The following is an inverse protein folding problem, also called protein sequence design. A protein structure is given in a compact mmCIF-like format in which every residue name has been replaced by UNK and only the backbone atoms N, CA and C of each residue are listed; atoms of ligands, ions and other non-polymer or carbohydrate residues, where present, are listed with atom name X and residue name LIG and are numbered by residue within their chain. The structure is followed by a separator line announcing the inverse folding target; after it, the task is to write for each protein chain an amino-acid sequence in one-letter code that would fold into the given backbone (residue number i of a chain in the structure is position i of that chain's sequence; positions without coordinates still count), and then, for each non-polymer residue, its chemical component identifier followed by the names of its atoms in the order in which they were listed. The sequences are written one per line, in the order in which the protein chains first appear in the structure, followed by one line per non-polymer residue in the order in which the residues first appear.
data_IF_986317637957
#
_entry.id   IF_986317637957
#
_cell.length_a   1.000
_cell.length_b   1.000
_cell.length_c   1.000
_cell.angle_alpha   90.00
_cell.angle_beta   90.00
_cell.angle_gamma   90.00
#
_symmetry.space_group_name_H-M   'P 1'
#
loop_
_entity.id
_entity.type
_entity.pdbx_description
1 polymer ?
#
# COMPACT_ATOMS: atom_id res chain seq x y z
N UNK A 1 -4.97 -33.20 -13.04
CA UNK A 1 -4.55 -31.92 -12.20
C UNK A 1 -2.97 -31.68 -12.58
N UNK A 2 -2.50 -32.39 -13.80
CA UNK A 2 -1.37 -31.85 -14.68
C UNK A 2 -1.47 -30.59 -15.45
N UNK A 3 -2.48 -30.75 -16.53
CA UNK A 3 -2.84 -30.14 -17.39
C UNK A 3 -2.77 -28.42 -17.39
N UNK A 4 -3.54 -28.15 -15.67
CA UNK A 4 -3.81 -26.74 -15.86
C UNK A 4 -3.84 -26.77 -14.06
N UNK A 5 -2.47 -27.07 -13.24
CA UNK A 5 -2.48 -27.42 -11.86
C UNK A 5 -3.21 -26.18 -10.95
N UNK A 6 -2.91 -24.86 -11.32
CA UNK A 6 -3.31 -24.06 -10.30
C UNK A 6 -5.01 -23.95 -10.29
N UNK A 7 -5.97 -24.27 -11.75
CA UNK A 7 -7.08 -24.24 -11.82
C UNK A 7 -7.66 -25.47 -10.56
N UNK A 8 -7.27 -26.61 -11.38
CA UNK A 8 -7.91 -28.20 -10.64
C UNK A 8 -7.79 -28.09 -9.55
N UNK A 9 -6.47 -27.28 -8.70
CA UNK A 9 -5.89 -27.74 -7.59
C UNK A 9 -6.85 -27.12 -6.79
N UNK A 10 -7.32 -25.60 -7.09
CA UNK A 10 -8.67 -24.56 -6.77
C UNK A 10 -10.06 -24.99 -6.46
N UNK A 11 -10.36 -25.70 -7.74
CA UNK A 11 -11.32 -26.24 -7.94
C UNK A 11 -11.77 -27.64 -8.01
N UNK A 12 -11.04 -28.29 -8.41
CA UNK A 12 -11.42 -29.88 -8.04
C UNK A 12 -10.36 -30.66 -7.11
N UNK A 13 -10.66 -29.75 -5.64
CA UNK A 13 -9.76 -30.34 -4.64
C UNK A 13 -10.25 -31.44 -4.66
N UNK A 14 -11.40 -31.93 -4.09
CA UNK A 14 -11.18 -33.76 -4.05
C UNK A 14 -10.82 -34.80 -5.05
N UNK A 15 -10.37 -34.31 -6.42
CA UNK A 15 -9.75 -35.25 -7.20
C UNK A 15 -8.25 -35.08 -7.14
N UNK A 16 -7.92 -33.58 -6.78
CA UNK A 16 -6.45 -33.19 -6.69
C UNK A 16 -5.89 -33.43 -5.63
N UNK A 17 -6.53 -34.10 -4.33
CA UNK A 17 -6.02 -34.27 -3.15
C UNK A 17 -5.24 -32.86 -2.79
N UNK A 18 -5.92 -31.77 -2.83
CA UNK A 18 -5.94 -30.47 -2.60
C UNK A 18 -7.04 -29.71 -1.72
N UNK A 19 -7.98 -30.53 -1.01
CA UNK A 19 -9.12 -29.62 -0.34
C UNK A 19 -8.27 -29.09 0.95
N UNK A 20 -7.29 -29.74 1.64
CA UNK A 20 -6.59 -29.40 3.07
C UNK A 20 -5.74 -27.68 2.00
N UNK A 21 -5.88 -27.70 0.77
CA UNK A 21 -4.91 -26.28 0.46
C UNK A 21 -5.54 -25.16 0.56
N UNK A 22 -6.89 -25.55 0.20
CA UNK A 22 -7.56 -24.38 0.20
C UNK A 22 -8.25 -24.04 1.18
N UNK A 23 -8.51 -24.55 2.70
CA UNK A 23 -8.54 -23.89 3.78
C UNK A 23 -7.97 -22.60 4.00
N UNK A 24 -8.30 -21.69 4.28
CA UNK A 24 -8.01 -20.04 4.80
C UNK A 24 -6.77 -20.19 5.71
N UNK A 25 -6.46 -21.03 6.43
CA UNK A 25 -5.94 -21.38 7.44
C UNK A 25 -4.76 -22.23 6.52
N UNK A 26 -4.33 -22.62 6.27
CA UNK A 26 -3.59 -23.45 5.71
C UNK A 26 -3.12 -23.18 4.39
N UNK A 27 -3.38 -22.37 3.68
CA UNK A 27 -3.73 -22.21 1.96
C UNK A 27 -2.11 -21.31 2.14
N UNK A 28 -1.72 -20.43 3.25
CA UNK A 28 -1.14 -19.83 3.01
C UNK A 28 -0.30 -19.82 5.07
N UNK A 29 0.40 -20.45 4.98
CA UNK A 29 0.71 -21.03 6.07
C UNK A 29 1.84 -19.79 6.61
N UNK A 30 2.07 -18.91 7.72
CA UNK A 30 3.25 -17.82 8.22
C UNK A 30 4.21 -18.99 8.55
N UNK A 31 5.34 -19.08 7.58
CA UNK A 31 6.52 -19.57 8.10
C UNK A 31 7.12 -18.58 9.97
N UNK A 32 7.45 -19.73 10.56
CA UNK A 32 7.73 -19.30 11.67
C UNK A 32 9.47 -18.31 11.78
N UNK A 33 9.83 -19.28 10.47
CA UNK A 33 11.76 -18.64 10.19
C UNK A 33 11.52 -17.37 9.05
N UNK A 34 9.90 -17.02 9.14
CA UNK A 34 10.38 -15.81 7.76
C UNK A 34 11.13 -14.74 8.07
N UNK A 35 12.13 -14.18 7.66
CA UNK A 35 12.69 -12.99 7.42
C UNK A 35 12.01 -12.24 7.36
N UNK A 36 11.98 -10.81 8.61
CA UNK A 36 11.13 -9.91 8.20
C UNK A 36 11.16 -9.32 6.58
N UNK A 37 10.12 -8.74 5.82
CA UNK A 37 9.93 -8.61 4.30
C UNK A 37 10.50 -6.71 4.46
N UNK A 38 11.23 -6.27 5.84
CA UNK A 38 11.34 -4.89 5.45
C UNK A 38 12.65 -4.95 6.20
N UNK A 39 13.59 -4.91 5.92
CA UNK A 39 14.66 -4.25 6.21
C UNK A 39 14.93 -3.09 6.91
N UNK A 40 16.08 -2.44 8.03
CA UNK A 40 16.23 -0.84 8.63
C UNK A 40 16.62 -0.24 7.38
N UNK A 41 16.20 0.78 6.87
CA UNK A 41 16.27 1.80 5.85
C UNK A 41 15.46 1.41 4.77
N UNK A 42 14.81 0.32 4.47
CA UNK A 42 13.98 -0.22 3.58
C UNK A 42 12.88 0.57 2.95
N UNK A 43 12.06 1.20 4.33
CA UNK A 43 10.86 2.07 4.50
C UNK A 43 11.57 4.13 3.82
N UNK A 44 12.46 4.37 3.91
CA UNK A 44 13.51 5.21 3.59
C UNK A 44 13.45 5.35 2.52
N UNK A 45 14.27 4.00 1.68
CA UNK A 45 13.89 4.03 0.49
C UNK A 45 12.94 4.18 -0.65
N UNK A 46 11.84 3.16 0.31
CA UNK A 46 10.40 3.60 -0.20
C UNK A 46 9.69 5.00 -0.67
N UNK A 47 10.18 5.72 0.88
CA UNK A 47 9.94 7.20 0.11
C UNK A 47 10.45 7.78 -0.37
N UNK A 48 11.73 7.36 -0.37
CA UNK A 48 12.79 8.35 -1.59
C UNK A 48 12.29 7.74 -2.57
N UNK A 49 11.82 7.00 -3.17
CA UNK A 49 11.86 5.89 -4.45
C UNK A 49 10.35 6.63 -4.93
N UNK A 50 9.96 7.33 -3.85
CA UNK A 50 8.32 7.48 -5.14
C UNK A 50 8.43 9.16 -4.93
N UNK A 51 9.67 9.54 -4.20
CA UNK A 51 9.64 11.51 -4.30
C UNK A 51 11.08 11.16 -5.90
N UNK A 52 11.79 10.47 -5.93
CA UNK A 52 12.26 10.13 -7.10
C UNK A 52 12.04 9.76 -8.46
N UNK A 53 10.54 8.81 -8.63
CA UNK A 53 10.25 8.32 -9.72
C UNK A 53 9.06 9.42 -10.31
N UNK A 54 9.17 9.94 -11.65
CA UNK A 54 8.64 10.61 -12.41
C UNK A 54 7.06 10.42 -12.59
N UNK A 55 6.79 8.85 -12.60
CA UNK A 55 5.25 8.12 -12.61
C UNK A 55 4.32 9.08 -10.90
N UNK A 56 4.91 9.28 -10.18
CA UNK A 56 4.37 9.92 -9.42
C UNK A 56 4.35 11.79 -8.91
N UNK A 57 5.07 12.39 -10.02
CA UNK A 57 4.72 13.61 -10.11
C UNK A 57 3.43 13.94 -10.58
N UNK A 58 2.98 13.31 -10.89
CA UNK A 58 0.93 13.25 -11.34
C UNK A 58 0.41 13.65 -10.21
N UNK A 59 1.15 12.94 -8.88
CA UNK A 59 0.14 13.42 -7.62
C UNK A 59 0.24 14.47 -6.75
N UNK A 60 1.16 15.55 -6.93
CA UNK A 60 1.72 16.85 -6.36
C UNK A 60 1.97 16.16 -5.01
N UNK A 61 3.56 15.79 -5.00
CA UNK A 61 3.68 15.30 -3.60
C UNK A 61 4.45 16.48 -2.79
N UNK A 62 3.86 16.59 -1.33
CA UNK A 62 4.95 17.40 -0.53
C UNK A 62 5.13 16.27 0.41
N UNK A 63 6.34 16.97 1.18
CA UNK A 63 6.95 16.29 2.35
C UNK A 63 6.96 16.96 3.31
N UNK A 64 6.08 16.35 4.32
CA UNK A 64 5.36 17.71 5.67
C UNK A 64 6.43 16.53 6.71
N UNK A 65 7.33 15.58 6.87
CA UNK A 65 7.50 14.68 7.92
C UNK A 65 8.41 13.43 7.01
N UNK A 66 10.00 13.87 7.64
CA UNK A 66 10.79 12.68 7.54
C UNK A 66 12.21 12.57 8.56
N UNK A 67 12.65 11.53 8.61
CA UNK A 67 13.47 11.07 9.62
C UNK A 67 14.79 12.27 9.99
N UNK A 68 15.36 12.11 9.22
CA UNK A 68 16.56 13.10 8.77
C UNK A 68 16.49 13.81 7.74
N UNK A 69 17.36 14.94 7.13
CA UNK A 69 17.75 16.02 5.77
C UNK A 69 17.71 15.18 5.05
N UNK A 70 16.79 16.02 4.15
CA UNK A 70 16.96 15.54 2.74
C UNK A 70 18.60 15.72 2.11
N UNK A 71 19.19 14.95 1.17
CA UNK A 71 20.36 15.28 0.35
C UNK A 71 20.66 16.54 -0.18
N UNK A 72 21.38 17.23 0.30
CA UNK A 72 21.83 19.00 0.42
C UNK A 72 20.91 20.22 1.05
N UNK A 73 19.77 19.64 1.78
CA UNK A 73 19.30 20.30 3.42
C UNK A 73 19.88 20.86 4.17
N UNK A 74 19.37 21.91 4.69
CA UNK A 74 20.16 22.34 6.39
C UNK A 74 18.69 22.51 7.15
N UNK A 75 18.86 22.52 8.24
CA UNK A 75 17.84 22.69 9.12
C UNK A 75 17.15 24.10 8.57
N UNK A 76 17.87 25.25 8.20
CA UNK A 76 16.99 26.37 7.62
C UNK A 76 16.68 26.59 6.79
N UNK A 77 16.98 25.68 5.53
CA UNK A 77 16.20 25.27 4.41
C UNK A 77 14.91 24.01 4.30
N UNK A 78 15.15 23.13 5.03
CA UNK A 78 14.28 22.15 5.14
C UNK A 78 12.44 22.69 5.41
N UNK A 79 12.02 22.65 4.55
CA UNK A 79 10.06 22.99 4.71
C UNK A 79 9.29 21.83 5.39
N UNK A 80 10.18 21.11 5.88
CA UNK A 80 9.39 19.55 6.56
C UNK A 80 10.39 19.14 7.87
N UNK A 81 9.23 18.99 8.68
CA UNK A 81 10.13 18.47 9.76
C UNK A 81 10.58 17.26 10.00
N UNK A 82 11.89 17.74 11.21
CA UNK A 82 12.85 16.99 10.70
C UNK A 82 12.74 16.02 11.99
N UNK A 83 13.19 14.32 12.28
CA UNK A 83 13.22 13.85 13.67
C UNK A 83 12.07 13.06 13.27
N UNK A 84 11.14 13.35 13.09
CA UNK A 84 9.96 13.02 12.89
C UNK A 84 10.02 11.40 12.06
N UNK A 85 8.52 10.69 11.77
CA UNK A 85 8.27 9.53 10.84
C UNK A 85 8.08 10.18 9.73
N UNK A 86 8.21 9.49 8.24
CA UNK A 86 8.03 9.50 7.47
C UNK A 86 6.45 9.77 7.05
N UNK A 87 5.98 11.56 6.42
CA UNK A 87 4.87 12.12 6.38
C UNK A 87 4.92 12.44 4.77
N UNK A 88 4.39 11.97 3.73
CA UNK A 88 3.96 12.76 2.82
C UNK A 88 2.51 13.00 2.03
N UNK A 89 2.23 13.95 1.46
CA UNK A 89 1.15 14.31 1.01
C UNK A 89 0.92 13.82 -0.75
N UNK A 90 -0.08 13.41 -0.64
CA UNK A 90 -0.35 13.25 -2.24
C UNK A 90 -1.54 14.20 -2.63
N UNK A 91 -1.19 15.48 -3.05
CA UNK A 91 -2.68 16.07 -2.94
C UNK A 91 -3.44 16.22 -4.28
N UNK A 92 -3.02 15.51 -5.57
CA UNK A 92 -3.54 14.64 -6.77
C UNK A 92 -4.04 13.26 -6.74
N UNK A 93 -4.12 12.83 -6.10
CA UNK A 93 -3.92 10.88 -5.61
C UNK A 93 -5.66 10.59 -6.13
N UNK A 94 -6.62 11.69 -6.33
CA UNK A 94 -7.67 11.08 -7.32
C UNK A 94 -8.14 12.46 -7.73
N UNK A 95 -8.51 12.47 -8.97
CA UNK A 95 -9.33 13.74 -9.86
C UNK A 95 -10.94 14.02 -8.96
N UNK A 96 -10.99 15.01 -9.56
CA UNK A 96 -12.44 15.33 -8.68
C UNK A 96 -13.74 14.41 -9.07
N UNK A 97 -13.44 14.25 -10.81
CA UNK A 97 -14.32 13.22 -10.94
C UNK A 97 -14.34 11.87 -10.30
N UNK A 98 -12.87 11.21 -9.97
CA UNK A 98 -12.63 9.79 -9.62
C UNK A 98 -13.53 9.89 -7.79
N UNK A 99 -12.86 10.92 -7.58
CA UNK A 99 -13.62 11.82 -5.90
C UNK A 99 -14.97 11.33 -6.03
N UNK A 100 -15.69 12.18 -6.80
CA UNK A 100 -17.30 12.15 -7.22
C UNK A 100 -17.79 10.92 -7.17
N UNK A 101 -17.23 10.39 -8.01
CA UNK A 101 -17.82 8.42 -8.37
C UNK A 101 -17.43 7.66 -7.34
N UNK A 102 -16.19 7.98 -6.35
CA UNK A 102 -16.21 6.95 -5.21
C UNK A 102 -17.46 7.44 -4.46
N UNK A 103 -17.56 8.91 -4.23
CA UNK A 103 -18.81 9.20 -3.05
C UNK A 103 -20.04 8.60 -3.71
N UNK A 104 -20.80 8.47 -4.87
CA UNK A 104 -21.77 7.87 -5.32
C UNK A 104 -21.94 6.87 -5.43
N UNK A 105 -20.52 5.46 -5.43
CA UNK A 105 -20.64 4.56 -5.13
C UNK A 105 -20.83 4.17 -4.09
N UNK A 106 -20.08 5.02 -3.01
CA UNK A 106 -19.97 4.82 -1.19
C UNK A 106 -21.64 5.01 -0.88
N UNK A 107 -22.44 5.89 -1.73
CA UNK A 107 -24.16 5.91 -1.21
C UNK A 107 -25.02 4.96 -1.82
N UNK A 108 -24.78 4.41 -2.78
CA UNK A 108 -25.25 3.02 -3.58
C UNK A 108 -25.00 2.25 -2.60
N UNK A 109 -24.06 1.62 -1.97
CA UNK A 109 -23.42 1.09 -1.30
C UNK A 109 -24.05 0.94 0.69
N UNK A 110 -24.79 2.26 0.50
CA UNK A 110 -25.65 2.77 1.90
C UNK A 110 -24.41 3.35 3.00
N UNK A 111 -23.10 3.87 2.40
CA UNK A 111 -22.24 5.20 3.41
C UNK A 111 -23.23 6.02 3.12
N UNK A 112 -23.00 6.62 4.31
CA UNK A 112 -23.62 7.88 4.33
C UNK A 112 -22.14 8.94 4.97
N UNK A 113 -22.71 10.23 4.89
CA UNK A 113 -21.71 11.15 5.36
C UNK A 113 -21.63 11.07 6.60
N UNK A 114 -20.24 10.65 7.45
CA UNK A 114 -20.06 11.29 8.31
C UNK A 114 -20.40 12.46 9.05
N UNK A 115 -21.53 12.51 10.28
CA UNK A 115 -22.45 13.65 10.70
C UNK A 115 -21.14 13.47 12.15
N UNK A 116 -20.63 14.56 12.22
CA UNK A 116 -19.25 14.67 13.86
C UNK A 116 -20.76 14.53 15.63
N UNK A 117 -20.38 13.90 16.12
CA UNK A 117 -20.98 13.89 17.08
C UNK A 117 -20.64 14.53 18.34
#
# INVERSE_FOLDING_TARGET
CENNPGYMKLNCGPVCKSCEQLHVETRCPMDPDAVDALYPGTLTHMFEGILANPDFQKYEISVLSRPTLAPGDTEETADYFVGGPWVIMLDNALSSEEADRLIELGGIEGYERSADV
#
